data_IF_860725254085
#
_entry.id   IF_860725254085
#
_cell.length_a   1.000
_cell.length_b   1.000
_cell.length_c   1.000
_cell.angle_alpha   90.00
_cell.angle_beta   90.00
_cell.angle_gamma   90.00
#
_symmetry.space_group_name_H-M   'P 1'
#
loop_
_entity.id
_entity.type
_entity.pdbx_description
1 polymer ?
#
# COMPACT_ATOMS: atom_id res chain seq x y z
N UNK A 1 -8.98 4.66 -5.37
CA UNK A 1 -8.80 4.04 -4.30
C UNK A 1 -7.47 3.98 -3.54
N UNK A 2 -7.50 3.68 -2.29
CA UNK A 2 -5.99 3.80 -1.23
C UNK A 2 -6.30 2.70 -0.35
N UNK A 3 -5.13 1.90 -0.46
CA UNK A 3 -4.97 0.55 0.68
C UNK A 3 -3.91 1.04 1.04
N UNK A 4 -3.68 0.84 2.48
CA UNK A 4 -2.71 1.03 3.62
C UNK A 4 -1.80 -0.48 4.16
N UNK A 5 -1.23 -0.79 3.68
CA UNK A 5 -0.17 -2.05 4.12
C UNK A 5 0.51 -1.92 5.06
N UNK A 6 0.72 -2.90 6.00
CA UNK A 6 2.25 -3.17 6.63
C UNK A 6 2.77 -4.22 6.98
N UNK A 7 3.97 -4.95 6.37
CA UNK A 7 4.86 -6.02 6.07
C UNK A 7 4.29 -7.27 5.71
N UNK A 8 3.06 -6.95 4.25
CA UNK A 8 2.23 -7.62 4.06
C UNK A 8 3.06 -9.23 3.36
N UNK A 9 4.27 -8.64 3.12
CA UNK A 9 5.22 -10.23 2.77
C UNK A 9 5.19 -11.28 4.14
N UNK A 10 4.41 -10.86 5.58
CA UNK A 10 4.36 -11.53 6.82
C UNK A 10 3.09 -12.14 6.61
N UNK A 11 2.01 -11.28 6.08
CA UNK A 11 0.89 -11.39 6.07
C UNK A 11 -0.24 -11.67 4.98
N UNK A 12 -0.19 -12.75 5.18
CA UNK A 12 -1.04 -13.59 3.39
C UNK A 12 -2.56 -13.29 2.91
N UNK A 13 -2.85 -12.80 4.54
CA UNK A 13 -4.52 -11.94 3.69
C UNK A 13 -3.95 -10.78 3.65
N UNK A 14 -3.49 -10.23 3.84
CA UNK A 14 -2.99 -8.73 3.18
C UNK A 14 -3.22 -8.76 1.40
N UNK A 15 -1.80 -9.68 0.86
CA UNK A 15 -2.00 -10.24 0.05
C UNK A 15 -3.32 -10.58 -0.73
N UNK A 16 -3.94 -11.41 -0.08
CA UNK A 16 -5.46 -11.69 -0.98
C UNK A 16 -6.32 -10.39 -0.92
N UNK A 17 -6.67 -9.61 0.49
CA UNK A 17 -7.45 -8.69 0.39
C UNK A 17 -6.82 -7.45 -0.70
N UNK A 18 -5.67 -7.43 -1.36
CA UNK A 18 -5.52 -6.12 -1.81
C UNK A 18 -5.36 -6.77 -3.55
N UNK A 19 -5.01 -8.37 -3.54
CA UNK A 19 -5.15 -8.60 -4.83
C UNK A 19 -6.64 -8.63 -5.39
N UNK A 20 -7.55 -8.97 -4.39
CA UNK A 20 -9.10 -9.00 -4.76
C UNK A 20 -9.41 -7.34 -4.80
N UNK A 21 -9.05 -6.60 -4.30
CA UNK A 21 -9.20 -4.93 -4.63
C UNK A 21 -8.90 -4.61 -5.95
N UNK A 22 -7.52 -5.10 -6.01
CA UNK A 22 -7.21 -4.42 -7.31
C UNK A 22 -7.96 -5.09 -8.69
N UNK A 23 -8.51 -6.23 -8.63
CA UNK A 23 -9.44 -6.85 -9.45
C UNK A 23 -10.79 -5.88 -9.82
N UNK A 24 -11.06 -5.37 -8.83
CA UNK A 24 -12.12 -4.74 -8.67
C UNK A 24 -11.87 -3.34 -9.55
N UNK A 25 -10.41 -2.43 -8.83
CA UNK A 25 -10.41 -1.04 -8.79
C UNK A 25 -8.76 -1.74 -9.52
N UNK A 26 -8.24 -1.41 -10.78
CA UNK A 26 -7.32 -1.65 -11.04
C UNK A 26 -6.01 -0.55 -11.09
N UNK A 27 -7.20 0.96 -10.57
CA UNK A 27 -6.27 2.28 -10.34
C UNK A 27 -6.00 2.33 -8.52
N UNK A 28 -5.79 1.28 -8.27
CA UNK A 28 -5.65 1.40 -6.49
C UNK A 28 -4.67 1.84 -6.44
N UNK A 29 -4.25 2.38 -6.00
CA UNK A 29 -2.96 2.97 -5.22
C UNK A 29 -2.73 2.14 -3.28
N UNK A 30 -1.50 1.27 -3.30
CA UNK A 30 -0.88 0.47 -2.23
C UNK A 30 -0.36 1.55 -1.60
N UNK A 31 -0.12 1.65 -0.31
CA UNK A 31 0.86 2.81 1.22
C UNK A 31 1.47 1.26 1.66
N UNK A 32 2.45 1.24 1.40
CA UNK A 32 3.07 0.45 2.30
C UNK A 32 4.11 0.94 3.69
N UNK A 33 3.63 0.64 4.33
CA UNK A 33 4.19 0.86 6.07
C UNK A 33 5.05 0.38 6.50
N UNK A 34 5.34 -0.71 5.97
CA UNK A 34 6.33 -1.83 6.92
C UNK A 34 7.35 -1.99 5.84
N UNK A 35 7.92 -1.33 4.43
CA UNK A 35 8.63 -1.89 3.34
C UNK A 35 8.58 -3.42 2.78
N UNK A 36 9.46 -3.59 1.58
CA UNK A 36 9.27 -4.81 1.14
C UNK A 36 8.03 -5.63 1.04
N UNK A 37 6.92 -4.97 1.00
CA UNK A 37 5.45 -5.85 0.13
C UNK A 37 6.06 -6.16 -0.82
N UNK A 38 5.78 -7.39 -1.25
CA UNK A 38 5.75 -8.13 -2.27
C UNK A 38 5.45 -7.20 -3.58
N UNK A 39 6.30 -7.90 -4.79
CA UNK A 39 5.52 -6.99 -5.94
C UNK A 39 4.36 -7.04 -6.23
N UNK A 40 3.82 -8.24 -5.97
CA UNK A 40 2.21 -8.46 -6.43
C UNK A 40 1.59 -7.60 -5.19
N UNK A 41 1.90 -7.33 -4.37
CA UNK A 41 0.95 -6.06 -3.37
C UNK A 41 1.09 -4.91 -4.22
N UNK A 42 2.49 -4.53 -3.85
CA UNK A 42 2.67 -3.27 -4.80
C UNK A 42 2.13 -2.70 -5.88
N UNK A 43 1.92 -3.72 -7.05
CA UNK A 43 1.86 -3.24 -8.45
C UNK A 43 2.39 -2.17 -8.90
N UNK A 44 1.99 -1.64 -10.13
CA UNK A 44 2.42 -0.17 -10.63
C UNK A 44 2.20 1.17 -9.59
N UNK A 45 0.78 1.74 -9.14
CA UNK A 45 0.98 2.38 -7.97
C UNK A 45 0.66 1.86 -6.78
N UNK A 46 2.10 2.59 -6.62
CA UNK A 46 2.09 2.36 -4.95
C UNK A 46 2.95 3.81 -4.22
N UNK A 47 2.96 3.79 -3.06
CA UNK A 47 4.00 5.10 -2.01
C UNK A 47 4.55 3.90 -0.76
N UNK A 48 5.73 4.33 -1.13
CA UNK A 48 6.17 3.71 0.41
C UNK A 48 6.04 4.92 1.45
N UNK A 49 5.85 4.66 2.61
CA UNK A 49 5.52 5.34 3.85
C UNK A 49 6.61 5.47 4.66
N UNK A 50 8.01 4.39 4.72
CA UNK A 50 8.72 4.20 5.50
C UNK A 50 8.21 4.07 7.05
N UNK A 51 6.47 3.95 7.28
CA UNK A 51 6.48 3.84 8.57
C UNK A 51 5.25 3.78 9.17
N UNK A 52 4.82 3.26 9.80
CA UNK A 52 3.61 3.13 10.31
C UNK A 52 3.23 4.63 11.45
N UNK A 53 3.84 6.01 11.13
CA UNK A 53 4.02 6.43 12.11
C UNK A 53 2.67 8.00 11.44
N UNK A 54 2.38 8.74 12.28
CA UNK A 54 1.29 10.14 11.89
C UNK A 54 2.20 11.23 11.06
N UNK A 55 3.37 11.24 11.00
CA UNK A 55 3.98 12.24 10.49
C UNK A 55 4.63 11.65 8.91
N UNK A 56 4.66 10.18 8.83
CA UNK A 56 4.63 9.27 7.55
C UNK A 56 3.09 8.87 6.58
N UNK A 57 2.35 8.94 7.91
CA UNK A 57 1.12 8.73 6.47
C UNK A 57 0.63 10.19 5.98
N UNK A 58 0.73 11.30 6.91
CA UNK A 58 0.31 12.52 6.33
C UNK A 58 1.35 12.85 4.98
N UNK A 59 3.26 12.65 5.29
CA UNK A 59 3.36 12.54 4.14
C UNK A 59 3.07 11.76 2.69
N UNK A 60 2.66 10.82 2.94
CA UNK A 60 2.17 10.14 2.12
C UNK A 60 1.14 10.41 1.27
N UNK A 61 0.48 11.11 2.17
CA UNK A 61 -1.21 11.38 1.70
C UNK A 61 -0.84 12.42 1.35
N UNK A 62 0.39 13.79 1.32
CA UNK A 62 0.52 14.95 0.78
C UNK A 62 1.22 14.55 -0.57
N UNK A 63 1.91 13.43 -1.05
CA UNK A 63 2.59 13.04 -2.53
C UNK A 63 1.75 12.59 -3.01
N UNK A 64 0.41 11.80 -2.70
CA UNK A 64 -0.96 11.37 -3.40
C UNK A 64 -1.55 12.68 -4.03
N UNK A 65 -1.96 13.92 -3.18
CA UNK A 65 -2.74 14.80 -3.40
C UNK A 65 -2.18 15.92 -4.32
N UNK A 66 -0.64 15.44 -4.65
CA UNK A 66 -0.03 16.41 -5.32
C UNK A 66 -0.76 16.82 -7.03
#
# INVERSE_FOLDING_TARGET
>A
MVICVREARRLPWQVRVVQAARAVRPDLVVVDHGIGSPPEVLGDNYVLAFGASRITAEAASRLMAG
#
